data_IF_747631747170
#
_entry.id   IF_747631747170
#
_cell.length_a   1.000
_cell.length_b   1.000
_cell.length_c   1.000
_cell.angle_alpha   90.00
_cell.angle_beta   90.00
_cell.angle_gamma   90.00
#
_symmetry.space_group_name_H-M   'P 1'
#
loop_
_entity.id
_entity.type
_entity.pdbx_description
1 polymer ?
#
# COMPACT_ATOMS: atom_id res chain seq x y z
N UNK A 1 -11.39 0.90 -5.81
CA UNK A 1 -12.08 -1.07 -4.95
C UNK A 1 -11.85 -0.26 -3.42
N UNK A 2 -12.54 -1.07 -2.74
CA UNK A 2 -12.40 -1.12 -1.21
C UNK A 2 -10.84 -1.95 -0.63
N UNK A 3 -10.14 -2.16 -0.49
CA UNK A 3 -9.03 -2.45 0.19
C UNK A 3 -9.45 -3.04 1.51
N UNK A 4 -9.08 -4.71 1.84
CA UNK A 4 -9.24 -5.45 3.08
C UNK A 4 -8.12 -4.40 4.02
N UNK A 5 -8.02 -4.69 4.99
CA UNK A 5 -7.12 -4.51 5.94
C UNK A 5 -7.20 -5.31 7.30
N UNK A 6 -5.76 -5.41 8.02
CA UNK A 6 -5.04 -5.74 9.51
C UNK A 6 -4.97 -5.11 10.23
N UNK A 7 -5.16 -4.96 11.10
CA UNK A 7 -4.06 -3.91 12.01
C UNK A 7 -3.04 -4.44 12.79
N UNK A 8 -2.03 -3.90 13.08
CA UNK A 8 -0.64 -4.12 13.34
C UNK A 8 -1.04 -5.05 14.59
N UNK A 9 -0.25 -6.12 15.36
CA UNK A 9 -0.13 -6.37 16.56
C UNK A 9 -0.20 -5.61 17.59
N UNK A 10 1.23 -4.82 17.56
CA UNK A 10 1.37 -3.89 18.16
C UNK A 10 0.42 -2.49 18.26
N UNK A 11 -0.12 -2.08 17.61
CA UNK A 11 -1.44 -1.65 17.47
C UNK A 11 -1.28 0.28 16.64
N UNK A 12 0.27 0.23 16.10
CA UNK A 12 0.64 1.52 15.69
C UNK A 12 1.30 1.40 14.37
N UNK A 13 -0.02 0.94 13.37
CA UNK A 13 -0.12 0.19 12.04
C UNK A 13 -0.78 -0.41 11.48
N UNK A 14 -1.24 -0.69 10.63
CA UNK A 14 -2.25 -0.79 9.46
C UNK A 14 -2.02 -1.64 8.08
N UNK A 15 -1.96 -2.88 7.88
CA UNK A 15 -1.60 -3.22 6.58
C UNK A 15 -2.74 -3.29 5.67
N UNK A 16 -2.94 -2.83 4.57
CA UNK A 16 -3.80 -2.73 3.37
C UNK A 16 -3.33 -3.72 2.47
N UNK A 17 -4.57 -4.58 2.17
CA UNK A 17 -4.27 -5.63 0.53
C UNK A 17 -5.45 -5.50 -0.38
N UNK A 18 -5.00 -5.51 -1.82
CA UNK A 18 -5.90 -5.62 -2.60
C UNK A 18 -5.06 -6.21 -4.06
N UNK A 19 -6.13 -6.83 -4.65
CA UNK A 19 -5.54 -7.67 -5.57
C UNK A 19 -6.08 -7.23 -6.89
N UNK A 20 -4.71 -6.77 -7.79
CA UNK A 20 -5.42 -6.41 -9.37
C UNK A 20 -5.27 -7.35 -9.89
N UNK A 21 -6.55 -7.82 -10.55
CA UNK A 21 -6.36 -8.99 -11.61
C UNK A 21 -5.42 -8.64 -12.85
N UNK A 22 -5.91 -10.00 -13.49
CA UNK A 22 -5.03 -10.23 -15.40
C UNK A 22 -5.36 -9.71 -15.98
N UNK A 23 -5.05 -8.28 -16.75
CA UNK A 23 -5.26 -7.71 -17.68
C UNK A 23 -6.47 -6.27 -16.97
N UNK A 24 -6.21 -5.78 -15.54
CA UNK A 24 -6.92 -5.26 -15.21
C UNK A 24 -5.87 -3.74 -15.38
N UNK A 25 -6.23 -2.74 -15.89
CA UNK A 25 -5.60 -1.68 -16.03
C UNK A 25 -4.61 -1.49 -17.51
N UNK A 26 -4.85 -2.72 -18.27
CA UNK A 26 -3.65 -3.32 -19.41
C UNK A 26 -2.61 -4.00 -18.95
N UNK A 27 -2.74 -4.40 -17.88
CA UNK A 27 -1.11 -5.37 -16.95
C UNK A 27 -1.26 -6.65 -17.23
N UNK A 28 -0.54 -7.07 -17.29
CA UNK A 28 -0.31 -8.73 -17.16
C UNK A 28 -0.31 -8.64 -15.78
N UNK A 29 -0.72 -10.01 -15.67
CA UNK A 29 -0.34 -11.06 -14.22
C UNK A 29 -1.51 -10.25 -13.08
N UNK A 30 -2.03 -11.18 -12.20
CA UNK A 30 -2.72 -10.56 -11.28
C UNK A 30 -1.81 -10.48 -10.08
N UNK A 31 -1.73 -9.17 -9.60
CA UNK A 31 -0.96 -8.70 -8.76
C UNK A 31 -1.77 -8.29 -7.41
N UNK A 32 -0.85 -9.49 -6.09
CA UNK A 32 -1.41 -9.36 -4.87
C UNK A 32 -0.75 -7.82 -4.39
N UNK A 33 -1.13 -6.95 -4.03
CA UNK A 33 -0.41 -5.51 -3.06
C UNK A 33 -0.69 -5.56 -2.03
N UNK A 34 0.38 -5.36 -1.19
CA UNK A 34 0.22 -4.96 0.23
C UNK A 34 0.86 -3.78 0.50
N UNK A 35 0.11 -2.46 1.02
CA UNK A 35 0.63 -1.64 1.45
C UNK A 35 0.30 -1.09 3.63
N UNK A 36 1.91 -1.46 3.86
CA UNK A 36 1.79 -1.54 5.57
C UNK A 36 1.72 0.47 6.04
N UNK A 37 1.29 1.15 6.89
CA UNK A 37 1.54 2.04 7.28
C UNK A 37 1.84 1.63 9.06
N UNK A 38 2.80 2.55 9.36
CA UNK A 38 3.21 2.78 10.92
C UNK A 38 3.89 3.73 11.30
N UNK A 39 3.30 4.24 12.42
CA UNK A 39 3.74 4.68 12.95
C UNK A 39 4.65 5.30 13.94
N UNK A 40 6.06 5.75 14.39
CA UNK A 40 6.87 5.05 15.28
C UNK A 40 6.75 5.92 16.40
N UNK A 41 7.54 5.37 17.42
CA UNK A 41 7.59 6.66 18.75
C UNK A 41 8.49 7.74 18.24
N UNK A 42 9.55 7.81 17.16
CA UNK A 42 10.23 8.78 16.91
C UNK A 42 9.84 9.78 15.76
N UNK A 43 8.25 9.56 16.03
CA UNK A 43 7.49 10.36 15.25
C UNK A 43 7.48 10.53 13.75
N UNK A 44 7.86 9.11 13.16
CA UNK A 44 8.15 8.87 11.71
C UNK A 44 6.60 7.87 11.34
N UNK A 45 6.43 8.36 9.93
CA UNK A 45 5.86 7.52 9.24
C UNK A 45 5.97 6.51 8.49
N UNK A 46 6.07 5.30 8.18
CA UNK A 46 6.60 4.13 7.50
C UNK A 46 5.59 3.98 6.81
N UNK A 47 5.80 4.07 4.95
CA UNK A 47 5.27 3.08 4.24
C UNK A 47 6.06 2.02 3.48
N UNK A 48 5.85 0.84 3.91
CA UNK A 48 6.06 0.12 3.38
C UNK A 48 4.99 -0.74 2.05
N UNK A 49 5.49 -0.92 0.99
CA UNK A 49 4.59 -1.11 -0.26
C UNK A 49 5.49 -3.24 -0.75
N UNK A 50 4.69 -3.93 -0.68
CA UNK A 50 5.01 -5.11 -1.06
C UNK A 50 4.16 -5.54 -2.11
N UNK A 51 4.43 -6.75 -2.79
CA UNK A 51 3.95 -6.59 -4.14
C UNK A 51 4.12 -8.24 -4.73
N UNK A 52 3.54 -9.11 -5.15
CA UNK A 52 3.85 -9.97 -6.05
C UNK A 52 2.81 -10.55 -7.10
N UNK A 53 3.18 -11.10 -7.83
CA UNK A 53 2.66 -11.35 -9.37
C UNK A 53 2.78 -12.83 -9.50
N UNK A 54 2.10 -13.29 -10.53
CA UNK A 54 1.81 -14.91 -11.16
C UNK A 54 2.58 -14.55 -12.42
N UNK A 55 2.73 -13.09 -13.14
CA UNK A 55 3.42 -12.99 -14.17
C UNK A 55 4.38 -11.92 -14.46
N UNK A 56 5.41 -12.01 -15.46
CA UNK A 56 5.90 -10.78 -15.80
C UNK A 56 5.50 -9.40 -15.67
N UNK A 57 5.26 -8.54 -15.45
CA UNK A 57 4.24 -7.40 -15.44
C UNK A 57 5.89 -6.26 -14.77
N UNK A 58 4.83 -4.69 -15.33
CA UNK A 58 5.27 -3.28 -14.82
C UNK A 58 4.46 -2.94 -13.29
N UNK A 59 5.47 -2.46 -12.23
CA UNK A 59 5.03 -1.91 -11.61
C UNK A 59 5.37 -0.79 -10.96
N UNK A 60 4.98 0.21 -10.48
CA UNK A 60 5.78 1.51 -10.33
C UNK A 60 4.74 2.25 -9.00
N UNK A 61 4.87 1.74 -7.88
CA UNK A 61 3.64 2.77 -7.00
C UNK A 61 3.90 3.48 -6.00
N UNK A 62 3.22 4.80 -5.81
CA UNK A 62 3.47 5.90 -4.93
C UNK A 62 2.50 6.40 -4.05
N UNK A 63 3.14 7.15 -2.93
CA UNK A 63 1.90 7.93 -2.13
C UNK A 63 1.68 9.17 -2.36
N UNK A 64 0.41 9.56 -2.51
CA UNK A 64 0.12 10.81 -2.77
C UNK A 64 -0.07 11.88 -1.33
N UNK A 65 0.46 11.53 -1.23
CA UNK A 65 -0.32 12.79 0.46
C UNK A 65 0.46 14.05 0.02
N UNK A 66 -0.51 15.09 0.27
CA UNK A 66 -0.19 16.53 0.44
C UNK A 66 -0.08 16.97 1.91
N UNK A 67 1.28 18.03 2.31
CA UNK A 67 1.54 18.29 3.41
C UNK A 67 1.38 20.12 3.23
N UNK A 68 0.23 20.04 4.26
CA UNK A 68 -0.14 21.59 4.44
C UNK A 68 0.58 21.88 6.12
N UNK A 69 1.44 22.64 6.37
CA UNK A 69 2.02 22.51 7.41
C UNK A 69 1.13 23.96 8.08
N UNK A 70 0.68 24.55 7.61
CA UNK A 70 -0.65 25.44 8.11
C UNK A 70 -1.45 25.38 8.35
N UNK A 71 -2.04 24.30 8.80
CA UNK A 71 -3.24 23.38 8.88
C UNK A 71 -4.75 23.87 8.13
N UNK A 72 -4.41 24.15 7.07
CA UNK A 72 -5.90 25.18 5.97
C UNK A 72 -6.22 23.62 5.53
#
# INVERSE_FOLDING_TARGET
KLWNYELLDEGNGVCFTCISHDGEGGYPGQVHLEVTYILTNENEIIIDYRASTNKSTILNIANNAYFNLNGE
#
